data_IF_228541467862
#
_entry.id   IF_228541467862
#
_cell.length_a   1.000
_cell.length_b   1.000
_cell.length_c   1.000
_cell.angle_alpha   90.00
_cell.angle_beta   90.00
_cell.angle_gamma   90.00
#
_symmetry.space_group_name_H-M   'P 1'
#
loop_
_entity.id
_entity.type
_entity.pdbx_description
1 polymer ?
#
# COMPACT_ATOMS: atom_id res chain seq x y z
N UNK A 1 13.72 24.93 -27.61
CA UNK A 1 14.18 25.76 -26.31
C UNK A 1 13.07 25.71 -25.11
N UNK A 2 12.84 24.63 -24.61
CA UNK A 2 11.48 24.21 -23.97
C UNK A 2 12.35 24.33 -22.63
N UNK A 3 12.11 25.42 -21.65
CA UNK A 3 12.42 25.19 -20.65
C UNK A 3 11.44 24.46 -19.25
N UNK A 4 11.57 23.18 -19.07
CA UNK A 4 10.84 22.52 -18.09
C UNK A 4 10.80 22.82 -16.87
N UNK A 5 10.30 23.91 -16.33
CA UNK A 5 9.91 23.96 -15.15
C UNK A 5 9.56 22.52 -14.20
N UNK A 6 10.50 22.24 -13.68
CA UNK A 6 10.64 21.28 -12.41
C UNK A 6 9.64 22.36 -10.83
N UNK A 7 8.12 21.60 -11.01
CA UNK A 7 7.56 22.21 -10.07
C UNK A 7 8.26 21.85 -8.69
N UNK A 8 8.39 22.46 -7.72
CA UNK A 8 8.96 21.86 -6.28
C UNK A 8 7.67 21.01 -5.45
N UNK A 9 8.32 19.89 -5.39
CA UNK A 9 7.13 19.65 -4.04
C UNK A 9 7.36 19.98 -2.68
N UNK A 10 6.61 20.93 -2.37
CA UNK A 10 6.40 22.07 -0.77
C UNK A 10 5.68 22.34 -0.76
N UNK A 11 4.60 21.33 0.07
CA UNK A 11 3.87 21.78 0.59
C UNK A 11 3.93 22.27 2.16
N UNK A 12 4.44 23.65 2.00
CA UNK A 12 4.48 24.02 3.31
C UNK A 12 3.50 24.53 4.37
N UNK A 13 3.31 23.98 5.68
CA UNK A 13 2.17 24.14 6.06
C UNK A 13 1.77 25.38 7.01
N UNK A 14 2.15 26.25 6.16
CA UNK A 14 2.19 28.08 6.47
C UNK A 14 0.79 29.08 6.43
N UNK A 15 0.23 28.52 6.54
CA UNK A 15 -1.07 29.50 5.92
C UNK A 15 -2.53 28.95 6.92
N UNK A 16 -2.32 28.65 7.95
CA UNK A 16 -3.74 28.72 8.82
C UNK A 16 -3.24 29.72 9.85
N UNK A 17 -4.21 30.71 9.39
CA UNK A 17 -4.04 32.49 10.28
C UNK A 17 -5.27 31.69 11.35
N UNK A 18 -5.35 32.39 12.28
CA UNK A 18 -5.99 31.75 13.24
C UNK A 18 -7.31 32.57 13.18
N UNK A 19 -8.44 32.64 13.62
CA UNK A 19 -9.79 32.97 13.78
C UNK A 19 -10.74 33.08 12.41
N UNK A 20 -11.52 31.73 12.28
CA UNK A 20 -13.05 31.71 11.71
C UNK A 20 -13.50 30.63 12.42
N UNK A 21 -14.88 31.04 12.46
CA UNK A 21 -15.68 30.36 12.82
C UNK A 21 -15.68 29.14 12.14
N UNK A 22 -15.20 29.05 10.50
CA UNK A 22 -14.89 27.37 9.79
C UNK A 22 -14.10 26.43 10.67
N UNK A 23 -13.39 27.11 11.56
CA UNK A 23 -12.89 26.08 12.62
C UNK A 23 -13.14 25.15 13.65
N UNK A 24 -14.68 25.58 13.49
CA UNK A 24 -15.39 25.01 14.64
C UNK A 24 -16.42 23.90 14.09
N UNK A 25 -16.51 24.12 13.03
CA UNK A 25 -17.38 22.83 12.18
C UNK A 25 -16.40 21.66 12.16
N UNK A 26 -16.31 20.91 12.03
CA UNK A 26 -15.85 19.91 11.99
C UNK A 26 -16.61 19.72 10.81
N UNK A 27 -15.98 19.36 9.48
CA UNK A 27 -16.24 18.73 8.18
C UNK A 27 -15.86 17.42 8.30
N UNK A 28 -17.44 16.48 8.75
CA UNK A 28 -17.48 14.98 8.81
C UNK A 28 -17.72 14.57 7.40
N UNK A 29 -17.19 13.54 7.07
CA UNK A 29 -17.20 12.26 5.87
C UNK A 29 -19.10 11.95 5.81
N UNK A 30 -19.68 12.53 4.73
CA UNK A 30 -20.55 11.55 4.77
C UNK A 30 -20.51 10.79 3.72
N UNK A 31 -21.14 9.31 4.34
CA UNK A 31 -20.94 8.44 3.05
C UNK A 31 -21.41 8.42 1.65
N UNK A 32 -22.33 9.46 1.23
CA UNK A 32 -22.43 9.78 -0.02
C UNK A 32 -21.31 10.17 -0.43
N UNK A 33 -20.41 10.79 -0.20
CA UNK A 33 -19.13 11.53 -0.74
C UNK A 33 -17.93 10.67 -0.74
N UNK A 34 -17.59 9.38 -0.44
CA UNK A 34 -16.93 8.33 -0.51
C UNK A 34 -16.91 7.87 -1.73
N UNK A 35 -15.49 8.25 -2.36
CA UNK A 35 -15.65 7.98 -3.88
C UNK A 35 -14.77 6.34 -3.76
N UNK A 36 -15.77 5.61 -4.59
CA UNK A 36 -15.62 4.17 -4.33
C UNK A 36 -15.64 3.79 -5.73
N UNK A 37 -15.27 4.71 -6.63
CA UNK A 37 -14.78 4.63 -8.35
C UNK A 37 -13.89 3.51 -8.31
N UNK A 38 -12.59 3.77 -7.33
CA UNK A 38 -11.47 3.21 -7.41
C UNK A 38 -11.90 1.29 -6.90
N UNK A 39 -12.72 1.00 -6.73
CA UNK A 39 -13.35 -0.51 -6.65
C UNK A 39 -13.82 -1.06 -8.21
N UNK A 40 -12.73 -1.58 -8.86
CA UNK A 40 -13.28 -1.76 -10.40
C UNK A 40 -13.16 -3.56 -10.26
N UNK A 41 -13.76 -4.05 -10.99
CA UNK A 41 -14.22 -5.63 -11.62
C UNK A 41 -14.12 -5.45 -12.71
N UNK A 42 -12.93 -6.34 -13.67
CA UNK A 42 -12.45 -6.11 -15.08
C UNK A 42 -12.99 -7.71 -15.56
N UNK A 43 -13.33 -7.44 -16.72
CA UNK A 43 -13.80 -8.62 -17.62
C UNK A 43 -12.45 -9.45 -18.04
N UNK A 44 -11.60 -8.99 -18.14
CA UNK A 44 -10.35 -9.20 -18.54
C UNK A 44 -8.87 -8.83 -17.90
N UNK A 45 -7.91 -9.65 -17.66
CA UNK A 45 -6.67 -9.21 -17.57
C UNK A 45 -5.93 -8.00 -17.97
N UNK A 46 -5.12 -7.16 -17.12
CA UNK A 46 -4.94 -5.65 -17.28
C UNK A 46 -3.95 -5.83 -18.76
N UNK A 47 -4.45 -5.26 -20.13
CA UNK A 47 -4.14 -5.50 -21.39
C UNK A 47 -2.66 -5.23 -21.62
N UNK A 48 -2.67 -4.26 -21.02
CA UNK A 48 -0.88 -3.55 -21.37
C UNK A 48 0.28 -4.46 -20.35
N UNK A 49 -0.42 -5.41 -19.74
CA UNK A 49 0.44 -6.26 -18.54
C UNK A 49 0.22 -7.76 -19.25
N UNK A 50 -1.19 -8.18 -19.30
CA UNK A 50 -1.18 -9.40 -20.14
C UNK A 50 -1.27 -9.85 -21.23
N UNK A 51 -0.73 -10.50 -22.59
CA UNK A 51 -0.89 -10.95 -23.66
C UNK A 51 -2.23 -11.38 -23.64
N UNK A 52 -2.70 -12.71 -22.85
CA UNK A 52 -3.70 -13.46 -22.79
C UNK A 52 -4.54 -13.74 -21.26
N UNK A 53 -5.13 -14.23 -21.11
CA UNK A 53 -5.09 -15.13 -19.69
C UNK A 53 -4.43 -15.98 -19.49
N UNK A 54 -3.30 -16.21 -20.06
CA UNK A 54 -2.40 -17.53 -19.62
C UNK A 54 -0.93 -17.02 -19.75
N UNK A 55 -0.47 -15.68 -20.45
CA UNK A 55 0.15 -15.11 -20.30
C UNK A 55 0.89 -13.81 -20.60
N UNK A 56 1.51 -13.71 -19.69
CA UNK A 56 2.34 -11.92 -19.31
C UNK A 56 3.03 -11.68 -20.48
N UNK A 57 2.88 -10.45 -20.85
CA UNK A 57 3.87 -9.93 -22.06
C UNK A 57 4.81 -10.06 -22.04
N UNK A 58 5.91 -10.40 -23.10
CA UNK A 58 7.54 -10.97 -22.99
C UNK A 58 8.18 -9.81 -22.69
N UNK A 59 7.80 -8.63 -23.00
CA UNK A 59 8.46 -7.02 -22.85
C UNK A 59 8.09 -6.24 -21.12
N UNK A 60 6.89 -6.83 -20.59
CA UNK A 60 6.90 -6.70 -19.27
C UNK A 60 7.60 -7.41 -18.45
N UNK A 61 7.76 -8.60 -18.91
CA UNK A 61 8.37 -10.13 -18.28
C UNK A 61 9.97 -9.83 -17.73
N UNK A 62 10.20 -9.86 -18.95
CA UNK A 62 11.65 -9.51 -19.02
C UNK A 62 12.43 -8.16 -17.82
N UNK A 63 11.57 -6.91 -18.24
CA UNK A 63 11.50 -5.56 -17.27
C UNK A 63 11.72 -5.58 -16.05
N UNK A 64 10.39 -6.70 -15.72
CA UNK A 64 10.17 -7.21 -13.96
C UNK A 64 11.27 -7.97 -13.67
N UNK A 65 11.43 -8.86 -14.54
CA UNK A 65 12.83 -9.72 -13.87
C UNK A 65 14.30 -8.92 -13.98
N UNK A 66 14.49 -8.08 -14.78
CA UNK A 66 15.70 -7.46 -14.74
C UNK A 66 15.29 -6.46 -13.46
N UNK A 67 14.29 -6.06 -13.07
CA UNK A 67 14.11 -5.10 -11.83
C UNK A 67 14.39 -6.02 -10.57
N UNK A 68 13.72 -7.09 -10.25
CA UNK A 68 14.35 -7.84 -9.74
C UNK A 68 15.61 -8.17 -9.28
N UNK A 69 16.47 -8.37 -10.33
CA UNK A 69 17.91 -8.83 -9.99
C UNK A 69 18.24 -7.36 -9.19
N UNK A 70 18.08 -6.42 -10.11
CA UNK A 70 18.72 -5.45 -9.34
C UNK A 70 18.69 -4.98 -7.64
N UNK A 71 16.75 -5.27 -7.59
CA UNK A 71 17.04 -5.03 -6.33
C UNK A 71 17.47 -5.87 -5.65
N UNK A 72 17.58 -7.49 -5.92
CA UNK A 72 18.18 -8.32 -5.03
C UNK A 72 19.94 -8.29 -4.88
N UNK A 73 20.67 -7.46 -6.15
CA UNK A 73 21.67 -6.87 -5.77
C UNK A 73 21.84 -6.15 -5.17
N UNK A 74 20.71 -4.41 -5.17
CA UNK A 74 20.44 -3.66 -3.53
C UNK A 74 20.72 -3.91 -2.53
N UNK A 75 20.30 -5.23 -2.29
CA UNK A 75 20.35 -5.82 -0.62
C UNK A 75 21.23 -6.08 -0.53
N UNK A 76 22.49 -6.22 -0.85
CA UNK A 76 23.66 -6.20 -0.34
C UNK A 76 23.70 -7.98 0.34
N UNK A 77 22.86 -8.60 0.15
CA UNK A 77 23.00 -10.14 0.95
C UNK A 77 23.67 -10.35 -0.77
N UNK A 78 24.82 -11.15 0.16
CA UNK A 78 26.29 -11.88 -0.82
C UNK A 78 24.98 -13.77 -0.93
N UNK A 79 25.48 -14.30 -2.17
CA UNK A 79 24.74 -15.14 -2.17
C UNK A 79 23.63 -15.71 -2.20
N UNK A 80 22.36 -14.61 -2.24
CA UNK A 80 21.02 -15.01 -2.01
C UNK A 80 20.68 -15.43 -2.69
N UNK A 81 20.02 -16.95 -2.22
CA UNK A 81 19.22 -17.86 -3.68
C UNK A 81 17.89 -17.14 -2.92
N UNK A 82 16.82 -17.01 -4.15
CA UNK A 82 15.54 -17.28 -4.44
C UNK A 82 14.99 -18.33 -4.91
N UNK A 83 14.19 -18.73 -4.65
CA UNK A 83 13.30 -20.06 -4.84
C UNK A 83 12.30 -19.69 -6.15
N UNK A 84 11.97 -18.39 -6.06
CA UNK A 84 10.95 -17.64 -7.22
C UNK A 84 10.40 -16.13 -7.70
N UNK A 85 10.38 -15.76 -8.20
CA UNK A 85 10.06 -14.42 -8.16
C UNK A 85 8.61 -13.84 -9.10
N UNK A 86 7.63 -13.98 -8.27
CA UNK A 86 6.26 -13.94 -8.78
C UNK A 86 6.04 -12.35 -8.61
N UNK A 87 4.81 -11.86 -9.51
CA UNK A 87 3.57 -10.96 -9.95
C UNK A 87 2.57 -11.27 -8.86
N UNK A 88 2.03 -10.43 -8.19
CA UNK A 88 0.83 -10.90 -6.87
C UNK A 88 -0.11 -9.67 -7.49
N UNK A 89 -1.22 -9.23 -6.37
CA UNK A 89 -2.03 -8.45 -6.06
C UNK A 89 -3.41 -8.40 -7.21
N UNK A 90 -3.57 -7.12 -7.31
CA UNK A 90 -4.28 -6.46 -8.43
C UNK A 90 -3.88 -6.60 -9.42
N UNK A 91 -2.79 -6.55 -9.83
CA UNK A 91 -2.20 -6.58 -11.12
C UNK A 91 -2.05 -8.18 -12.06
N UNK A 92 -2.26 -8.64 -10.87
CA UNK A 92 -2.62 -10.26 -11.36
C UNK A 92 -3.66 -10.65 -11.02
N UNK A 93 -4.86 -9.77 -11.10
CA UNK A 93 -5.89 -10.23 -10.33
C UNK A 93 -6.98 -9.42 -11.82
N UNK A 94 -8.70 -9.74 -11.24
CA UNK A 94 -9.64 -8.84 -12.53
C UNK A 94 -9.99 -7.44 -11.61
N UNK A 95 -8.85 -7.27 -10.46
CA UNK A 95 -9.68 -6.18 -9.26
C UNK A 95 -8.33 -5.06 -9.48
N UNK A 96 -8.14 -4.63 -10.79
CA UNK A 96 -6.81 -3.80 -10.81
C UNK A 96 -7.43 -2.18 -11.04
N UNK A 97 -6.94 -1.37 -11.15
CA UNK A 97 -7.30 0.21 -11.45
C UNK A 97 -6.11 0.64 -11.65
N UNK A 98 -5.98 1.64 -12.63
CA UNK A 98 -5.31 2.85 -12.62
C UNK A 98 -3.94 3.01 -12.04
N UNK A 99 -4.46 3.02 -10.73
CA UNK A 99 -3.56 3.35 -9.87
C UNK A 99 -3.05 1.77 -8.60
N UNK A 100 -3.56 0.78 -9.80
CA UNK A 100 -2.79 -0.31 -9.30
C UNK A 100 -1.64 -0.76 -9.45
N UNK A 101 -0.26 -0.82 -8.53
CA UNK A 101 1.12 -1.00 -8.14
C UNK A 101 1.11 -2.47 -9.00
N UNK A 102 2.41 -2.62 -9.34
CA UNK A 102 2.99 -4.03 -9.75
C UNK A 102 3.48 -4.77 -8.81
N UNK A 103 3.16 -5.49 -8.18
CA UNK A 103 3.68 -6.33 -6.81
C UNK A 103 4.59 -7.27 -6.67
N UNK A 104 5.54 -7.17 -7.37
CA UNK A 104 6.50 -8.43 -7.09
C UNK A 104 7.40 -8.79 -6.40
N UNK A 105 7.49 -10.40 -5.67
CA UNK A 105 7.51 -10.76 -4.67
C UNK A 105 8.83 -11.79 -4.60
N UNK A 106 10.22 -11.56 -4.30
CA UNK A 106 11.12 -12.36 -4.82
C UNK A 106 10.76 -13.69 -3.22
N UNK A 107 11.26 -14.18 -3.46
CA UNK A 107 10.26 -15.58 -2.50
C UNK A 107 11.89 -16.32 -2.29
N UNK A 108 12.37 -16.50 -1.02
CA UNK A 108 13.56 -16.75 -0.86
C UNK A 108 13.26 -17.29 0.78
N UNK A 109 14.11 -18.10 1.35
CA UNK A 109 14.28 -18.69 2.92
C UNK A 109 15.03 -17.87 3.64
N UNK A 110 14.35 -17.18 4.44
CA UNK A 110 15.09 -16.32 5.12
C UNK A 110 16.11 -16.79 6.29
N UNK A 111 15.69 -18.30 6.30
CA UNK A 111 17.17 -18.98 7.40
C UNK A 111 18.65 -19.14 7.07
N UNK A 112 18.35 -18.64 5.25
CA UNK A 112 19.98 -18.72 4.70
C UNK A 112 20.35 -16.88 4.89
N UNK A 113 19.66 -16.31 5.40
CA UNK A 113 20.28 -14.93 5.59
C UNK A 113 20.91 -14.78 7.39
N UNK A 114 19.63 -14.73 8.04
CA UNK A 114 19.92 -15.51 9.56
C UNK A 114 18.62 -16.31 10.07
N UNK A 115 19.05 -16.97 11.38
CA UNK A 115 18.32 -17.56 12.40
C UNK A 115 16.89 -16.80 12.55
N UNK A 116 17.48 -15.42 12.86
CA UNK A 116 16.34 -14.26 13.37
C UNK A 116 15.78 -13.76 12.25
N UNK A 117 14.77 -14.74 11.70
CA UNK A 117 13.83 -14.31 10.59
C UNK A 117 12.82 -12.61 11.11
N UNK A 118 12.93 -12.28 12.41
CA UNK A 118 12.35 -11.01 12.92
C UNK A 118 13.16 -9.97 12.49
N UNK A 119 14.33 -9.98 12.45
CA UNK A 119 16.07 -9.51 12.08
C UNK A 119 16.07 -9.40 10.78
N UNK A 120 15.76 -10.35 9.81
CA UNK A 120 16.16 -10.48 8.60
C UNK A 120 14.66 -9.80 7.59
N UNK A 121 13.08 -9.93 8.36
CA UNK A 121 12.40 -9.10 7.93
C UNK A 121 12.68 -7.48 7.87
N UNK A 122 12.81 -7.18 9.19
CA UNK A 122 13.35 -5.81 9.28
C UNK A 122 13.93 -5.28 8.68
N UNK A 123 15.53 -5.93 8.37
CA UNK A 123 16.14 -5.31 7.55
C UNK A 123 15.50 -5.52 5.90
N UNK A 124 15.00 -6.45 5.01
CA UNK A 124 14.59 -6.89 4.29
C UNK A 124 13.44 -5.35 4.09
N UNK A 125 12.68 -4.84 4.73
CA UNK A 125 11.59 -4.00 4.47
C UNK A 125 12.52 -2.57 4.36
N UNK A 126 14.09 -2.24 5.52
CA UNK A 126 14.37 -1.14 5.64
C UNK A 126 15.11 -0.78 3.86
N UNK A 127 15.73 -1.88 3.62
CA UNK A 127 15.78 -2.25 1.97
C UNK A 127 14.83 -2.28 1.06
N UNK A 128 13.92 -2.16 1.33
CA UNK A 128 12.37 -1.85 -0.08
C UNK A 128 12.44 -0.35 0.30
N UNK A 129 12.38 -0.35 1.66
CA UNK A 129 12.41 1.23 1.80
C UNK A 129 12.91 1.88 1.06
N UNK A 130 14.06 1.86 1.20
CA UNK A 130 15.65 3.01 0.36
C UNK A 130 15.38 2.57 -0.70
N UNK A 131 14.89 1.36 -1.30
CA UNK A 131 14.98 1.09 -2.96
C UNK A 131 13.61 1.91 -3.49
N UNK A 132 12.14 1.83 -2.87
CA UNK A 132 11.65 2.97 -3.39
C UNK A 132 12.16 4.25 -3.49
N UNK A 133 12.58 4.71 -1.88
CA UNK A 133 12.59 6.31 -2.67
C UNK A 133 13.63 6.80 -3.14
N UNK A 134 14.72 5.77 -4.01
CA UNK A 134 15.70 6.31 -4.86
C UNK A 134 15.42 5.62 -5.93
N UNK A 135 14.79 4.91 -6.25
CA UNK A 135 14.12 4.32 -7.67
C UNK A 135 12.82 3.94 -7.76
N UNK A 136 12.31 5.35 -7.88
CA UNK A 136 10.62 5.52 -8.61
C UNK A 136 10.09 4.30 -10.06
N UNK A 137 10.14 3.00 -9.72
CA UNK A 137 10.27 2.37 -11.36
C UNK A 137 9.25 2.09 -11.78
N UNK A 138 8.45 2.77 -12.78
CA UNK A 138 7.22 2.16 -13.86
C UNK A 138 7.61 1.50 -14.15
N UNK A 139 6.52 0.52 -15.18
CA UNK A 139 6.19 -0.12 -15.85
C UNK A 139 4.26 -0.14 -16.57
N UNK A 140 4.58 0.31 -18.12
CA UNK A 140 3.71 0.46 -18.67
C UNK A 140 2.41 1.53 -17.92
N UNK A 141 3.27 2.59 -16.89
CA UNK A 141 2.45 3.43 -16.48
C UNK A 141 2.20 3.07 -14.90
N UNK A 142 2.49 1.89 -14.60
CA UNK A 142 2.50 1.58 -13.42
C UNK A 142 3.45 1.53 -12.01
N UNK A 143 3.18 1.60 -11.23
CA UNK A 143 4.71 1.57 -9.75
C UNK A 143 4.83 0.19 -9.99
N UNK A 144 6.43 -0.27 -9.46
CA UNK A 144 6.46 -1.26 -9.47
C UNK A 144 7.35 -1.25 -8.06
N UNK A 145 6.49 -2.05 -7.03
CA UNK A 145 6.91 -2.60 -5.42
C UNK A 145 7.73 -3.72 -5.64
N UNK A 146 8.74 -3.56 -4.97
CA UNK A 146 9.71 -4.92 -4.93
C UNK A 146 9.24 -5.48 -3.52
N UNK A 147 8.76 -6.79 -3.11
CA UNK A 147 9.00 -7.51 -2.04
C UNK A 147 10.01 -8.56 -1.53
N UNK A 148 10.75 -9.08 -0.49
CA UNK A 148 11.30 -10.17 -0.29
C UNK A 148 10.31 -10.84 1.06
N UNK A 149 9.99 -11.72 0.35
CA UNK A 149 9.11 -12.92 0.99
C UNK A 149 9.40 -13.89 1.43
N UNK A 150 9.30 -14.22 3.12
CA UNK A 150 10.34 -15.64 3.12
C UNK A 150 9.18 -16.96 2.80
N UNK A 151 9.81 -18.45 1.97
CA UNK A 151 8.92 -18.80 1.12
C UNK A 151 8.62 -19.90 2.24
N UNK A 152 7.89 -19.58 3.43
CA UNK A 152 7.69 -20.68 4.75
C UNK A 152 6.79 -19.52 5.04
N UNK A 153 6.12 -18.66 4.10
CA UNK A 153 5.18 -17.34 4.48
C UNK A 153 3.75 -17.61 4.07
N UNK A 154 2.69 -18.09 4.34
CA UNK A 154 1.21 -18.38 3.46
C UNK A 154 1.14 -17.44 2.38
N UNK A 155 1.39 -17.21 1.13
CA UNK A 155 0.63 -16.55 0.25
C UNK A 155 -0.97 -16.42 -0.08
N UNK A 156 -1.17 -14.80 0.64
CA UNK A 156 -2.77 -14.83 0.38
C UNK A 156 -3.49 -14.03 -0.71
N UNK A 157 -2.77 -14.12 -1.68
CA UNK A 157 -3.18 -13.76 -3.42
C UNK A 157 -3.89 -14.81 -3.77
N UNK A 158 -4.95 -14.37 -4.49
CA UNK A 158 -5.50 -15.02 -5.11
C UNK A 158 -5.50 -15.33 -6.69
N UNK A 159 -4.45 -14.12 -7.06
CA UNK A 159 -3.81 -14.28 -8.06
C UNK A 159 -2.20 -14.20 -7.93
N UNK A 160 -1.22 -15.80 -8.58
CA UNK A 160 0.08 -15.60 -8.21
C UNK A 160 0.27 -16.29 -10.00
N UNK A 161 1.41 -15.02 -10.12
CA UNK A 161 2.44 -15.71 -11.52
C UNK A 161 3.67 -15.87 -11.52
N UNK A 162 4.05 -17.01 -11.85
CA UNK A 162 5.65 -17.04 -11.38
C UNK A 162 6.77 -16.55 -12.93
N UNK A 163 7.24 -14.86 -12.82
CA UNK A 163 8.02 -14.68 -13.59
C UNK A 163 9.09 -15.36 -13.96
N UNK A 164 10.06 -16.63 -13.25
CA UNK A 164 10.68 -17.23 -13.49
C UNK A 164 9.99 -18.52 -14.67
N UNK A 165 9.64 -19.23 -14.48
CA UNK A 165 8.72 -20.32 -15.23
C UNK A 165 7.59 -19.71 -16.30
N UNK A 166 7.27 -18.58 -16.16
CA UNK A 166 6.66 -17.61 -17.10
C UNK A 166 4.92 -18.49 -17.02
N UNK A 167 4.60 -19.09 -16.06
CA UNK A 167 3.49 -19.99 -15.56
C UNK A 167 2.43 -19.08 -14.48
N UNK A 168 1.52 -19.31 -14.35
CA UNK A 168 0.64 -19.38 -13.19
C UNK A 168 1.19 -19.96 -11.91
N UNK A 169 1.34 -20.14 -11.26
CA UNK A 169 0.87 -21.38 -9.53
C UNK A 169 -0.24 -20.90 -9.38
N UNK A 170 -0.96 -19.81 -9.02
CA UNK A 170 -2.27 -19.91 -8.93
C UNK A 170 -2.92 -19.05 -9.98
N UNK A 171 -3.81 -19.43 -11.00
CA UNK A 171 -4.52 -18.74 -11.78
C UNK A 171 -5.38 -17.65 -10.88
N UNK A 172 -6.13 -16.48 -11.13
CA UNK A 172 -6.93 -15.93 -10.16
C UNK A 172 -8.19 -16.09 -11.00
N UNK A 173 -9.49 -16.33 -9.87
CA UNK A 173 -10.65 -16.83 -10.70
C UNK A 173 -11.74 -15.48 -10.64
N UNK A 174 -11.87 -15.22 -11.70
CA UNK A 174 -13.15 -14.10 -11.84
C UNK A 174 -14.37 -14.64 -11.03
N UNK A 175 -14.58 -13.83 -10.10
CA UNK A 175 -15.78 -13.60 -9.28
C UNK A 175 -16.47 -12.20 -9.52
N UNK A 176 -17.88 -12.89 -9.67
CA UNK A 176 -19.09 -12.10 -9.87
C UNK A 176 -19.19 -11.55 -8.08
N UNK A 177 -18.57 -10.15 -7.66
CA UNK A 177 -19.01 -9.65 -6.48
C UNK A 177 -19.69 -8.59 -6.51
N UNK A 178 -20.94 -9.17 -5.75
CA UNK A 178 -22.15 -8.25 -5.24
C UNK A 178 -21.48 -7.46 -4.07
N UNK A 179 -20.31 -6.28 -5.04
CA UNK A 179 -20.50 -5.05 -3.27
C UNK A 179 -21.13 -4.58 -3.06
N UNK A 180 -21.95 -4.47 -1.80
CA UNK A 180 -22.54 -3.78 -1.44
C UNK A 180 -21.83 -2.07 -1.24
N UNK A 181 -21.73 -0.95 -2.23
CA UNK A 181 -21.36 -0.14 -2.07
C UNK A 181 -21.24 0.93 -0.75
N UNK A 182 -22.95 0.97 -0.65
CA UNK A 182 -23.46 1.83 0.31
C UNK A 182 -22.59 1.32 1.79
N UNK A 183 -22.90 0.16 2.04
CA UNK A 183 -21.86 -0.93 3.15
C UNK A 183 -20.60 -0.20 3.27
N UNK A 184 -19.89 -0.46 2.32
CA UNK A 184 -18.29 0.20 1.83
C UNK A 184 -18.26 2.00 2.40
N UNK A 185 -19.00 2.44 1.85
CA UNK A 185 -19.21 3.81 1.50
C UNK A 185 -19.09 4.14 3.13
N UNK A 186 -20.32 3.26 3.85
CA UNK A 186 -20.68 4.28 5.20
C UNK A 186 -19.36 3.14 6.49
N UNK A 187 -18.47 2.64 6.09
CA UNK A 187 -17.70 2.27 6.86
C UNK A 187 -16.72 3.20 6.91
N UNK A 188 -16.36 3.55 5.41
CA UNK A 188 -14.90 4.28 5.23
C UNK A 188 -15.19 5.55 5.66
N UNK A 189 -16.30 5.81 5.69
CA UNK A 189 -16.78 7.42 6.16
C UNK A 189 -16.33 7.04 7.95
N UNK A 190 -16.92 6.36 8.15
CA UNK A 190 -16.92 5.92 9.84
C UNK A 190 -15.22 6.11 10.36
N UNK A 191 -14.37 5.54 9.82
CA UNK A 191 -13.11 4.99 9.56
C UNK A 191 -12.53 6.73 9.74
N UNK A 192 -12.94 7.38 8.08
CA UNK A 192 -12.36 8.45 8.29
C UNK A 192 -12.37 9.50 8.94
N UNK A 193 -13.72 9.57 9.47
CA UNK A 193 -14.26 10.50 10.40
C UNK A 193 -13.43 9.83 11.83
N UNK A 194 -13.16 8.81 12.34
CA UNK A 194 -12.35 8.55 13.30
C UNK A 194 -11.20 8.71 13.56
N UNK A 195 -10.36 8.77 12.35
CA UNK A 195 -8.85 9.08 11.73
C UNK A 195 -9.17 11.11 12.20
N UNK A 196 -9.99 11.38 11.74
CA UNK A 196 -10.13 12.84 11.79
C UNK A 196 -10.43 13.76 12.75
N UNK A 197 -10.87 12.51 13.61
CA UNK A 197 -11.22 12.84 15.23
C UNK A 197 -9.99 12.66 16.26
N UNK A 198 -9.33 11.68 15.52
CA UNK A 198 -7.95 11.36 16.37
C UNK A 198 -7.06 12.56 16.02
N UNK A 199 -6.84 13.39 14.72
CA UNK A 199 -5.97 14.21 14.39
C UNK A 199 -6.56 15.71 15.24
N UNK A 200 -7.36 15.82 15.20
CA UNK A 200 -8.45 17.45 15.93
C UNK A 200 -7.79 17.03 17.65
N UNK A 201 -7.21 15.56 18.05
CA UNK A 201 -7.47 15.20 19.54
C UNK A 201 -5.71 15.43 19.78
N UNK A 202 -5.08 15.60 18.65
CA UNK A 202 -3.45 15.09 18.82
C UNK A 202 -3.11 16.10 20.08
N UNK A 203 -3.28 16.69 20.58
CA UNK A 203 -2.64 17.93 22.06
C UNK A 203 -3.01 16.79 23.26
N UNK A 204 -3.54 15.93 23.28
CA UNK A 204 -3.88 15.02 24.40
C UNK A 204 -2.95 13.94 25.09
N UNK A 205 -2.99 14.19 26.15
CA UNK A 205 -1.95 13.50 26.50
C UNK A 205 -1.77 11.95 26.18
N UNK A 206 -3.10 11.21 25.99
CA UNK A 206 -3.47 9.59 25.44
C UNK A 206 -3.00 9.61 23.75
N UNK A 207 -2.97 10.73 23.07
CA UNK A 207 -2.66 10.58 21.61
C UNK A 207 -2.30 9.51 21.17
N UNK A 208 -1.01 8.90 21.23
CA UNK A 208 0.24 7.95 21.00
C UNK A 208 -0.65 6.80 20.94
N UNK A 209 -1.19 6.50 22.38
CA UNK A 209 -2.29 5.40 22.71
C UNK A 209 -3.48 5.44 21.78
N UNK A 210 -4.15 6.09 21.57
CA UNK A 210 -5.78 5.96 20.92
C UNK A 210 -4.86 6.05 19.31
N UNK A 211 -3.98 6.53 19.01
CA UNK A 211 -3.46 6.19 16.94
C UNK A 211 -2.94 4.67 17.37
N UNK A 212 -2.25 4.56 18.51
CA UNK A 212 -1.99 2.51 18.22
C UNK A 212 -3.40 1.59 18.31
N UNK A 213 -3.98 1.89 19.23
CA UNK A 213 -5.54 1.16 18.75
C UNK A 213 -6.30 1.26 17.46
N UNK A 214 -6.29 2.59 17.03
CA UNK A 214 -7.06 2.76 15.73
C UNK A 214 -6.45 2.40 14.61
N UNK A 215 -5.36 2.45 15.20
CA UNK A 215 -3.70 1.78 13.45
C UNK A 215 -4.81 0.25 13.76
N UNK A 216 -4.50 -0.52 15.16
CA UNK A 216 -4.60 -1.95 15.34
C UNK A 216 -5.76 -2.32 14.94
N UNK A 217 -7.29 -1.33 15.23
CA UNK A 217 -8.34 -1.91 14.89
C UNK A 217 -8.21 -2.00 13.22
N UNK A 218 -7.78 -0.95 12.62
CA UNK A 218 -7.91 -0.90 11.17
C UNK A 218 -7.28 -1.82 10.74
N UNK A 219 -6.00 -2.54 11.15
CA UNK A 219 -5.06 -4.00 10.87
C UNK A 219 -6.29 -4.85 10.73
N UNK A 220 -6.94 -5.24 11.99
CA UNK A 220 -7.67 -6.35 12.36
C UNK A 220 -8.71 -6.60 11.44
N UNK A 221 -9.42 -5.29 11.41
CA UNK A 221 -10.36 -4.67 10.59
C UNK A 221 -10.12 -5.63 8.93
N UNK A 222 -9.21 -5.52 8.29
CA UNK A 222 -8.24 -5.69 7.23
C UNK A 222 -8.30 -7.17 7.52
N UNK A 223 -7.64 -7.50 8.29
CA UNK A 223 -7.00 -8.98 8.10
C UNK A 223 -8.90 -10.23 8.40
N UNK A 224 -9.30 -9.42 9.14
CA UNK A 224 -10.75 -10.41 9.08
C UNK A 224 -11.70 -10.76 8.29
N UNK A 225 -10.99 -9.75 6.98
CA UNK A 225 -11.95 -9.70 5.79
C UNK A 225 -11.02 -10.37 4.85
N UNK A 226 -9.57 -10.50 5.11
CA UNK A 226 -9.28 -11.39 4.21
C UNK A 226 -8.92 -12.80 4.26
N UNK A 227 -9.26 -12.84 5.82
CA UNK A 227 -9.65 -14.73 6.35
C UNK A 227 -10.86 -15.00 6.01
N UNK A 228 -11.83 -13.82 5.83
CA UNK A 228 -13.41 -14.71 5.24
C UNK A 228 -13.04 -14.83 4.00
N UNK A 229 -14.24 -15.91 3.64
CA UNK A 229 -14.56 -16.29 2.14
C UNK A 229 -14.71 -15.41 1.04
N UNK A 230 -14.64 -14.07 1.85
CA UNK A 230 -14.83 -12.60 0.13
C UNK A 230 -13.42 -12.65 0.24
N UNK A 231 -12.09 -13.05 0.96
CA UNK A 231 -10.80 -12.45 1.17
C UNK A 231 -10.80 -11.27 0.46
N UNK A 232 -10.21 -11.08 -0.20
CA UNK A 232 -9.43 -9.84 -1.00
C UNK A 232 -10.50 -9.21 -1.30
N UNK A 233 -11.99 -9.26 -1.87
CA UNK A 233 -12.84 -8.69 -2.19
C UNK A 233 -13.78 -8.77 -0.87
N UNK A 234 -13.65 -8.68 0.41
CA UNK A 234 -14.71 -8.32 1.48
C UNK A 234 -14.56 -7.26 1.86
N UNK A 235 -15.61 -6.81 2.21
CA UNK A 235 -15.86 -5.21 2.74
C UNK A 235 -14.79 -4.89 3.48
N UNK A 236 -14.49 -5.28 4.09
CA UNK A 236 -13.21 -4.70 5.14
C UNK A 236 -11.78 -4.77 4.43
N UNK A 237 -11.17 -4.95 3.49
CA UNK A 237 -10.34 -5.06 2.28
C UNK A 237 -10.78 -3.70 1.38
N UNK A 238 -12.14 -3.79 1.27
CA UNK A 238 -12.74 -2.59 0.35
C UNK A 238 -12.51 -1.74 0.75
N UNK A 239 -12.68 -1.47 2.11
CA UNK A 239 -12.64 -0.16 2.85
C UNK A 239 -11.30 0.30 3.13
N UNK A 240 -10.14 -0.57 3.36
CA UNK A 240 -8.99 -0.54 3.74
C UNK A 240 -7.93 0.15 2.40
N UNK A 241 -8.39 -0.55 1.10
CA UNK A 241 -8.39 0.13 0.03
C UNK A 241 -8.76 1.63 -0.02
N UNK A 242 -10.47 2.02 -0.06
CA UNK A 242 -10.71 2.87 0.12
C UNK A 242 -9.59 4.05 1.01
N UNK A 243 -9.52 3.85 2.09
CA UNK A 243 -8.46 4.29 3.32
C UNK A 243 -6.99 4.70 2.49
N UNK A 244 -6.36 3.72 1.81
CA UNK A 244 -5.56 3.65 1.31
C UNK A 244 -5.49 4.63 0.12
N UNK A 245 -6.41 4.92 -1.20
CA UNK A 245 -6.64 5.20 -1.79
C UNK A 245 -6.69 6.95 -2.14
N UNK A 246 -7.44 7.10 -0.59
CA UNK A 246 -8.09 8.59 -0.26
C UNK A 246 -6.85 9.23 0.44
N UNK A 247 -5.81 8.67 1.38
CA UNK A 247 -4.78 9.35 1.61
C UNK A 247 -4.75 9.15 3.31
N UNK A 248 -5.81 9.04 3.87
CA UNK A 248 -6.30 8.69 4.90
C UNK A 248 -5.36 7.77 5.86
N UNK A 249 -4.81 6.42 5.47
CA UNK A 249 -3.78 5.81 6.33
C UNK A 249 -2.22 6.75 5.94
N UNK A 250 -2.30 7.44 4.98
CA UNK A 250 -0.44 8.61 5.14
C UNK A 250 -1.27 9.28 6.15
N UNK A 251 -2.40 10.30 6.18
CA UNK A 251 -2.69 11.26 7.11
C UNK A 251 -2.23 11.06 8.45
N UNK A 252 -2.75 9.32 9.18
CA UNK A 252 -2.39 8.44 10.45
C UNK A 252 -0.95 8.54 10.41
N UNK A 253 0.28 8.12 9.82
CA UNK A 253 1.22 8.55 9.88
C UNK A 253 1.77 9.84 10.02
N UNK A 254 1.59 10.85 9.14
CA UNK A 254 1.84 12.20 9.46
C UNK A 254 1.40 13.01 10.67
N UNK A 255 0.31 12.48 11.16
CA UNK A 255 -0.20 13.19 12.38
C UNK A 255 0.76 12.91 13.91
N UNK A 256 1.19 11.39 13.74
CA UNK A 256 1.89 10.77 14.80
C UNK A 256 3.43 11.21 14.48
N UNK A 257 4.23 11.58 12.97
CA UNK A 257 4.97 12.07 13.00
C UNK A 257 5.38 13.56 13.58
N UNK A 258 4.34 14.53 13.16
CA UNK A 258 4.27 15.44 13.35
C UNK A 258 4.28 15.95 15.30
N UNK A 259 3.34 15.10 15.76
CA UNK A 259 3.12 14.87 17.11
C UNK A 259 4.37 14.35 17.79
N UNK A 260 5.54 13.70 17.31
CA UNK A 260 6.57 13.37 18.09
C UNK A 260 7.55 13.96 17.31
N UNK A 261 7.48 14.43 16.14
CA UNK A 261 8.35 15.71 16.26
C UNK A 261 8.51 17.43 16.97
N UNK A 262 7.18 17.76 17.43
CA UNK A 262 6.73 18.68 18.49
C UNK A 262 7.58 18.18 19.41
N UNK A 263 6.75 16.96 20.07
CA UNK A 263 7.77 16.54 21.51
C UNK A 263 9.04 16.12 21.86
N UNK A 264 9.41 15.78 20.55
CA UNK A 264 11.27 15.99 20.72
C UNK A 264 11.73 16.85 19.96
N UNK A 265 11.23 17.66 19.79
CA UNK A 265 12.29 19.16 19.36
C UNK A 265 11.93 19.80 20.32
N UNK A 266 13.40 20.70 21.00
CA UNK A 266 13.57 21.94 21.58
C UNK A 266 13.18 23.16 21.00
N UNK A 267 11.90 23.75 20.74
CA UNK A 267 12.04 25.24 20.48
C UNK A 267 12.57 25.99 20.97
N UNK A 268 13.74 26.50 20.82
CA UNK A 268 14.08 27.81 21.62
C UNK A 268 13.68 29.05 21.10
N UNK A 269 12.60 28.91 20.89
CA UNK A 269 11.84 30.52 20.87
C UNK A 269 10.66 31.01 22.01
N UNK A 270 11.00 31.31 22.99
CA UNK A 270 10.89 31.41 24.27
C UNK A 270 11.71 32.55 25.03
N UNK A 271 11.71 33.52 24.25
CA UNK A 271 12.11 34.99 24.91
C UNK A 271 11.64 35.83 24.59
#
# INVERSE_FOLDING_TARGET
MFENEKKPRFWSSRYWSKNNISDVLKEVVEPDTVDVSSIKFNDALNPFIWESEEKMKSDVRKILLLNAKRFIQFSDVENLKFNDIMLTGSMANYNYNNESDLDVHIILDFNQISENKEFVGDFLILKKALWADRLPIQVKGHDVEMYFQDANEPHHSSGTYSLVKDEWIRKPTKKIVNVDSADVQLKSADIMNAIDDLDSNKNQNDFLKKHEQLKNKIKKYRQSGLDSSGGEFSTENLVFKILRNTGYLEKMVEFKNDYLTQELSLNEFLV
#
